data_IF_065501613827
#
_entry.id   IF_065501613827
#
_cell.length_a   1.000
_cell.length_b   1.000
_cell.length_c   1.000
_cell.angle_alpha   90.00
_cell.angle_beta   90.00
_cell.angle_gamma   90.00
#
_symmetry.space_group_name_H-M   'P 1'
#
loop_
_entity.id
_entity.type
_entity.pdbx_description
1 polymer ?
#
# COMPACT_ATOMS: atom_id res chain seq x y z
N UNK A 1 24.16 -12.96 7.26
CA UNK A 1 24.18 -14.01 9.30
C UNK A 1 24.00 -12.28 9.86
N UNK A 2 23.44 -12.35 10.76
CA UNK A 2 23.02 -11.06 12.04
C UNK A 2 23.39 -12.01 12.75
N UNK A 3 24.68 -11.77 13.78
CA UNK A 3 24.86 -12.27 15.19
C UNK A 3 24.05 -11.01 16.02
N UNK A 4 23.20 -11.27 16.81
CA UNK A 4 23.05 -10.13 18.15
C UNK A 4 23.85 -10.58 19.47
N UNK A 5 24.70 -9.85 19.89
CA UNK A 5 25.82 -9.86 21.35
C UNK A 5 26.40 -11.27 20.83
N UNK A 6 27.16 -11.33 19.80
CA UNK A 6 28.19 -12.65 19.34
C UNK A 6 27.39 -13.99 19.71
N UNK A 7 26.20 -14.00 19.38
CA UNK A 7 25.31 -15.68 19.02
C UNK A 7 24.78 -15.81 17.93
N UNK A 8 24.91 -16.53 17.03
CA UNK A 8 24.30 -16.72 15.42
C UNK A 8 22.70 -17.11 16.29
N UNK A 9 21.60 -16.10 15.44
CA UNK A 9 20.70 -16.63 15.67
C UNK A 9 19.80 -17.25 15.23
N UNK A 10 20.67 -18.72 14.66
CA UNK A 10 20.23 -19.81 14.39
C UNK A 10 19.11 -20.20 16.00
N UNK A 11 19.44 -20.25 17.14
CA UNK A 11 19.11 -20.58 18.58
C UNK A 11 17.55 -20.23 18.91
N UNK A 12 17.85 -18.75 18.08
CA UNK A 12 16.07 -18.24 18.74
C UNK A 12 14.96 -18.92 18.31
N UNK A 13 15.42 -19.49 17.07
CA UNK A 13 13.77 -20.07 16.47
C UNK A 13 13.11 -21.05 17.20
N UNK A 14 12.36 -21.37 18.52
CA UNK A 14 11.56 -22.14 18.82
C UNK A 14 10.94 -23.45 17.96
N UNK A 15 11.16 -24.58 18.37
CA UNK A 15 10.24 -25.75 17.13
C UNK A 15 8.64 -25.61 16.71
N UNK A 16 8.47 -24.40 17.46
CA UNK A 16 7.13 -23.84 17.02
C UNK A 16 7.32 -22.48 15.86
N UNK A 17 8.25 -22.40 15.68
CA UNK A 17 8.10 -21.22 14.82
C UNK A 17 7.08 -21.24 13.63
N UNK A 18 7.06 -20.19 13.35
CA UNK A 18 6.12 -20.04 11.70
C UNK A 18 7.33 -20.30 10.80
N UNK A 19 8.47 -19.87 10.55
CA UNK A 19 9.12 -19.27 9.88
C UNK A 19 9.77 -21.44 9.55
N UNK A 20 9.45 -22.21 10.39
CA UNK A 20 9.80 -23.63 10.38
C UNK A 20 9.54 -24.36 8.95
N UNK A 21 7.82 -23.20 9.16
CA UNK A 21 6.95 -24.48 8.17
C UNK A 21 7.11 -23.74 6.60
N UNK A 22 7.65 -22.69 6.52
CA UNK A 22 8.00 -21.83 5.59
C UNK A 22 8.42 -22.81 4.29
N UNK A 23 7.94 -22.99 2.78
CA UNK A 23 8.64 -23.50 1.96
C UNK A 23 9.53 -22.72 1.43
N UNK A 24 10.77 -22.93 0.70
CA UNK A 24 11.89 -22.43 0.27
C UNK A 24 11.69 -21.09 -0.42
N UNK A 25 12.34 -20.26 0.52
CA UNK A 25 12.05 -18.57 0.84
C UNK A 25 13.13 -18.31 -0.34
N UNK A 26 13.37 -18.48 -1.60
CA UNK A 26 14.93 -17.60 -2.34
C UNK A 26 14.72 -17.09 -2.55
N UNK A 27 13.68 -15.79 -2.02
CA UNK A 27 13.57 -14.25 -2.94
C UNK A 27 13.27 -13.65 -1.78
N UNK A 28 13.10 -14.55 -0.34
CA UNK A 28 12.26 -13.58 0.61
C UNK A 28 13.49 -13.36 1.50
N UNK A 29 14.80 -12.41 2.04
CA UNK A 29 15.70 -12.62 3.26
C UNK A 29 14.39 -12.48 4.20
N UNK A 30 15.11 -13.25 5.60
CA UNK A 30 14.45 -13.74 6.57
C UNK A 30 15.21 -12.95 7.66
N UNK A 31 14.72 -11.67 8.41
CA UNK A 31 16.04 -11.37 9.83
C UNK A 31 15.25 -12.27 10.80
N UNK A 32 15.41 -12.70 11.11
CA UNK A 32 15.09 -13.62 12.51
C UNK A 32 15.67 -12.98 13.75
N UNK A 33 14.21 -12.47 14.57
CA UNK A 33 14.75 -12.03 16.05
C UNK A 33 13.75 -12.30 16.80
N UNK A 34 14.21 -12.38 18.09
CA UNK A 34 13.10 -12.55 19.51
C UNK A 34 12.69 -10.96 19.54
N UNK A 35 11.28 -11.15 19.56
CA UNK A 35 10.43 -9.89 20.06
C UNK A 35 9.56 -10.39 21.27
N UNK A 36 10.03 -9.67 22.35
CA UNK A 36 9.29 -10.04 24.07
C UNK A 36 8.17 -9.80 24.28
N UNK A 37 7.54 -9.47 23.04
CA UNK A 37 5.84 -8.98 23.48
C UNK A 37 5.19 -9.25 22.40
N UNK A 38 4.36 -9.58 22.32
CA UNK A 38 3.43 -9.65 21.09
C UNK A 38 1.88 -9.62 21.89
N UNK A 39 1.29 -8.09 21.81
CA UNK A 39 -0.26 -8.31 22.01
C UNK A 39 -1.06 -9.79 21.27
N UNK A 40 -1.59 -10.43 22.11
CA UNK A 40 -2.87 -11.38 21.99
C UNK A 40 -3.64 -10.70 20.95
N UNK A 41 -3.51 -11.55 20.28
CA UNK A 41 -5.01 -10.50 19.01
C UNK A 41 -6.42 -10.61 19.68
N UNK A 42 -6.65 -9.03 19.99
CA UNK A 42 -7.96 -9.21 20.02
C UNK A 42 -8.88 -9.45 19.27
N UNK A 43 -10.26 -10.09 20.08
CA UNK A 43 -11.54 -10.54 19.50
C UNK A 43 -11.81 -9.38 18.47
N UNK A 44 -12.87 -10.15 17.87
CA UNK A 44 -12.90 -9.42 16.51
C UNK A 44 -14.31 -8.44 17.38
N UNK A 45 -14.49 -7.11 16.88
CA UNK A 45 -15.55 -6.48 17.11
C UNK A 45 -17.23 -6.55 16.46
N UNK A 46 -16.85 -7.60 15.52
CA UNK A 46 -18.42 -8.02 14.91
C UNK A 46 -18.86 -9.10 15.70
N UNK A 47 -20.06 -8.81 15.71
CA UNK A 47 -21.10 -9.71 16.52
C UNK A 47 -22.35 -9.85 15.59
N UNK A 48 -23.11 -11.00 15.64
CA UNK A 48 -24.12 -11.24 15.13
C UNK A 48 -25.57 -10.53 15.70
N UNK A 49 -25.90 -9.79 14.52
CA UNK A 49 -26.79 -8.98 15.42
C UNK A 49 -28.55 -10.17 15.73
N UNK A 50 -29.84 -9.76 16.27
CA UNK A 50 -30.86 -10.33 16.59
C UNK A 50 -31.67 -10.74 15.46
N UNK A 51 -31.16 -9.79 14.39
CA UNK A 51 -32.12 -10.00 13.33
C UNK A 51 -31.27 -11.15 12.28
N UNK A 52 -30.56 -11.54 12.58
CA UNK A 52 -29.39 -12.09 11.52
C UNK A 52 -30.19 -13.53 11.02
N UNK A 53 -30.37 -14.34 11.29
CA UNK A 53 -31.29 -15.45 11.62
C UNK A 53 -32.52 -14.85 10.64
N UNK A 54 -32.69 -14.10 10.41
CA UNK A 54 -34.11 -12.93 9.75
C UNK A 54 -33.40 -12.92 8.44
N UNK A 55 -31.94 -12.27 8.20
CA UNK A 55 -31.37 -11.93 7.45
C UNK A 55 -30.99 -12.72 6.55
N UNK A 56 -30.80 -14.37 7.17
CA UNK A 56 -30.42 -15.34 6.39
C UNK A 56 -31.74 -15.61 5.95
N UNK A 57 -32.80 -15.86 6.36
CA UNK A 57 -33.83 -16.26 5.51
C UNK A 57 -34.15 -15.74 4.25
N UNK A 58 -34.10 -14.19 4.62
CA UNK A 58 -34.39 -13.40 3.44
C UNK A 58 -33.53 -13.16 1.88
N UNK A 59 -31.83 -13.46 2.67
CA UNK A 59 -30.68 -13.42 1.39
C UNK A 59 -29.58 -14.78 2.23
N UNK A 60 -30.11 -15.56 1.40
CA UNK A 60 -29.61 -17.00 1.82
C UNK A 60 -28.22 -17.22 1.98
N UNK A 61 -27.11 -16.20 0.64
CA UNK A 61 -25.98 -15.92 0.58
C UNK A 61 -25.47 -15.81 1.91
N UNK A 62 -26.45 -14.99 2.54
CA UNK A 62 -25.30 -14.72 4.25
C UNK A 62 -24.79 -15.82 5.09
N UNK A 63 -24.91 -16.91 5.06
CA UNK A 63 -24.58 -18.28 5.43
C UNK A 63 -23.35 -18.71 4.97
N UNK A 64 -22.58 -18.04 4.16
CA UNK A 64 -21.40 -17.98 3.37
C UNK A 64 -20.35 -17.33 4.27
N UNK A 65 -20.40 -16.23 5.39
CA UNK A 65 -19.99 -15.26 5.74
C UNK A 65 -19.56 -15.37 7.19
N UNK A 66 -18.73 -15.70 7.97
CA UNK A 66 -18.83 -15.42 8.95
C UNK A 66 -17.69 -14.41 9.62
N UNK A 67 -18.04 -13.69 11.25
CA UNK A 67 -16.98 -13.08 12.08
C UNK A 67 -15.64 -13.87 12.03
N UNK A 68 -14.67 -13.00 11.38
CA UNK A 68 -13.12 -13.72 11.49
C UNK A 68 -12.67 -14.03 12.84
N UNK A 69 -11.95 -15.26 12.68
CA UNK A 69 -10.84 -15.67 13.72
C UNK A 69 -9.42 -15.61 13.50
N UNK A 70 -9.37 -15.00 14.50
CA UNK A 70 -7.70 -14.39 14.14
C UNK A 70 -6.94 -15.66 15.21
N UNK A 71 -7.10 -16.58 15.63
CA UNK A 71 -6.87 -17.16 15.89
C UNK A 71 -5.69 -18.51 15.13
N UNK A 72 -4.33 -19.05 15.15
CA UNK A 72 -3.90 -19.76 14.52
C UNK A 72 -4.60 -20.99 14.94
N UNK A 73 -4.82 -22.14 13.57
CA UNK A 73 -5.57 -23.23 13.79
C UNK A 73 -4.17 -24.34 13.02
N UNK A 74 -4.39 -25.77 13.96
CA UNK A 74 -4.13 -26.87 13.09
C UNK A 74 -5.05 -27.45 12.14
N UNK A 75 -4.61 -27.59 10.84
CA UNK A 75 -5.61 -28.33 9.85
C UNK A 75 -4.95 -29.40 9.47
N UNK A 76 -5.58 -30.89 9.80
CA UNK A 76 -4.37 -31.88 9.27
C UNK A 76 -3.38 -32.27 9.70
N UNK A 77 -2.87 -31.82 10.93
CA UNK A 77 -1.52 -32.01 11.69
C UNK A 77 -0.31 -31.14 11.09
N UNK A 78 -1.19 -29.76 10.30
CA UNK A 78 -0.37 -28.61 9.87
C UNK A 78 -0.59 -27.44 10.30
N UNK A 79 0.25 -26.35 11.30
CA UNK A 79 0.00 -25.43 11.55
C UNK A 79 -0.07 -24.39 10.88
N UNK A 80 -1.04 -23.83 10.28
CA UNK A 80 -2.02 -22.16 10.11
C UNK A 80 -2.27 -21.36 10.46
N UNK A 81 -1.58 -20.49 10.12
CA UNK A 81 -1.96 -19.08 10.66
C UNK A 81 -2.23 -18.37 9.30
N UNK A 82 -3.02 -16.78 9.70
CA UNK A 82 -3.14 -15.71 8.90
C UNK A 82 -1.80 -15.04 8.32
N UNK A 83 -1.36 -14.93 9.17
CA UNK A 83 0.45 -14.87 8.82
C UNK A 83 0.83 -15.23 8.14
N UNK A 84 0.86 -16.47 8.47
CA UNK A 84 1.84 -17.78 7.46
C UNK A 84 1.24 -17.47 6.21
N UNK A 85 0.01 -18.04 5.99
CA UNK A 85 -1.09 -18.32 4.87
C UNK A 85 -0.22 -16.84 3.76
N UNK A 86 -0.17 -14.99 4.43
CA UNK A 86 0.06 -14.27 3.37
C UNK A 86 1.17 -13.88 3.37
N UNK A 87 2.43 -15.25 3.88
CA UNK A 87 3.90 -14.99 3.51
C UNK A 87 4.06 -15.66 2.59
N UNK A 88 3.67 -17.40 2.93
CA UNK A 88 2.94 -18.28 0.99
C UNK A 88 2.69 -17.54 0.36
N UNK A 89 1.74 -16.25 0.37
CA UNK A 89 1.34 -16.06 -0.73
C UNK A 89 2.32 -15.05 -1.31
N UNK A 90 2.95 -14.16 -0.93
CA UNK A 90 4.57 -13.41 -1.02
C UNK A 90 5.42 -13.93 -1.73
N UNK A 91 5.27 -15.30 -1.38
CA UNK A 91 6.74 -16.04 -1.93
C UNK A 91 6.38 -16.80 -3.50
N UNK A 92 5.12 -16.74 -3.92
CA UNK A 92 4.93 -17.22 -4.86
C UNK A 92 4.73 -16.06 -6.16
N UNK A 93 5.90 -15.80 -6.28
CA UNK A 93 6.35 -14.68 -7.32
C UNK A 93 5.63 -15.01 -8.63
N UNK A 94 5.07 -14.52 -9.05
CA UNK A 94 3.94 -15.00 -10.44
C UNK A 94 5.52 -15.06 -12.04
N UNK A 95 5.34 -15.82 -12.76
CA UNK A 95 6.11 -16.04 -13.58
C UNK A 95 6.71 -14.66 -14.06
N UNK A 96 7.74 -14.27 -14.09
CA UNK A 96 8.56 -13.04 -14.66
C UNK A 96 7.79 -12.52 -15.68
N UNK A 97 7.39 -11.64 -16.38
CA UNK A 97 6.76 -11.51 -17.72
C UNK A 97 8.17 -10.77 -18.70
N UNK A 98 8.09 -10.82 -19.67
CA UNK A 98 9.14 -10.37 -20.33
C UNK A 98 9.66 -9.08 -20.01
N UNK A 99 10.75 -8.63 -19.49
CA UNK A 99 11.14 -7.88 -18.97
C UNK A 99 11.21 -5.92 -20.07
N UNK A 100 11.45 -6.29 -21.25
CA UNK A 100 10.84 -5.64 -22.52
C UNK A 100 9.83 -4.56 -22.52
N UNK A 101 8.72 -5.52 -22.33
CA UNK A 101 7.17 -5.44 -22.34
C UNK A 101 6.85 -4.39 -20.62
N UNK A 102 7.19 -4.38 -19.65
CA UNK A 102 7.60 -3.74 -19.01
C UNK A 102 8.12 -2.42 -18.97
N UNK A 103 9.06 -2.05 -19.87
CA UNK A 103 9.64 -1.39 -20.10
C UNK A 103 9.12 -0.34 -20.78
N UNK A 104 8.94 -0.96 -22.33
CA UNK A 104 7.59 0.07 -23.46
C UNK A 104 6.40 0.31 -22.20
N UNK A 105 6.04 -0.27 -21.48
CA UNK A 105 4.42 0.28 -20.78
C UNK A 105 5.02 1.18 -19.72
N UNK A 106 6.24 1.15 -19.25
CA UNK A 106 6.33 2.23 -18.43
C UNK A 106 6.80 3.67 -19.18
N UNK A 107 7.50 3.55 -20.36
CA UNK A 107 7.37 4.23 -21.26
C UNK A 107 6.28 5.26 -21.61
N UNK A 108 5.17 4.41 -21.69
CA UNK A 108 4.01 4.74 -22.74
C UNK A 108 3.07 5.23 -20.80
N UNK A 109 3.23 4.94 -19.93
CA UNK A 109 2.53 5.29 -19.00
C UNK A 109 3.39 6.82 -18.73
N UNK A 110 3.87 6.94 -18.61
CA UNK A 110 5.29 8.19 -18.79
C UNK A 110 4.93 9.17 -19.18
N UNK A 111 5.11 8.77 -20.68
CA UNK A 111 4.46 9.62 -21.69
C UNK A 111 3.18 10.17 -21.63
N UNK A 112 2.18 9.40 -21.15
CA UNK A 112 0.94 9.69 -21.06
C UNK A 112 0.62 10.86 -19.56
N UNK A 113 1.44 10.50 -18.81
CA UNK A 113 1.76 11.44 -17.78
C UNK A 113 1.77 12.94 -18.28
N UNK A 114 3.34 12.51 -18.52
CA UNK A 114 3.90 14.28 -18.79
C UNK A 114 2.73 14.92 -20.08
N UNK A 115 2.40 14.42 -21.12
CA UNK A 115 1.50 14.56 -21.69
C UNK A 115 0.10 15.36 -21.53
N UNK A 116 -0.49 14.77 -20.46
CA UNK A 116 -1.59 15.48 -20.00
C UNK A 116 -1.29 16.03 -18.36
N UNK A 117 -0.35 15.97 -17.69
CA UNK A 117 -0.14 17.07 -16.92
C UNK A 117 0.70 17.98 -16.83
N UNK A 118 1.75 17.99 -18.02
CA UNK A 118 2.19 19.38 -18.91
C UNK A 118 3.32 19.95 -17.53
N UNK A 119 2.59 21.29 -17.89
CA UNK A 119 3.21 22.33 -17.04
C UNK A 119 2.99 22.25 -15.39
N UNK A 120 1.94 21.43 -15.19
CA UNK A 120 1.51 21.00 -13.64
C UNK A 120 2.58 20.55 -13.10
N UNK A 121 3.33 19.58 -14.06
CA UNK A 121 4.14 19.07 -12.57
C UNK A 121 5.53 19.39 -12.39
N UNK A 122 5.77 21.16 -12.63
CA UNK A 122 6.08 21.84 -12.14
C UNK A 122 6.48 22.20 -10.57
N UNK A 123 4.83 22.08 -10.30
CA UNK A 123 4.45 22.80 -8.98
C UNK A 123 4.98 21.10 -7.72
N UNK A 124 5.23 20.38 -8.62
CA UNK A 124 5.81 18.98 -7.53
C UNK A 124 6.72 19.26 -6.73
N UNK A 125 7.41 19.91 -5.63
CA UNK A 125 8.26 19.52 -4.24
C UNK A 125 7.90 19.28 -3.49
N UNK A 126 8.68 18.98 -2.14
CA UNK A 126 8.27 18.55 -1.12
C UNK A 126 7.45 19.70 -0.09
N UNK A 127 6.76 18.88 0.30
CA UNK A 127 6.04 19.22 1.81
C UNK A 127 6.60 19.31 2.85
N UNK A 128 6.64 20.61 3.26
CA UNK A 128 7.08 21.18 4.66
C UNK A 128 6.58 19.51 6.11
N UNK A 129 7.26 19.97 7.08
CA UNK A 129 6.46 18.83 7.72
C UNK A 129 5.02 19.37 8.43
N UNK A 130 4.93 20.84 8.70
CA UNK A 130 3.46 21.17 9.02
C UNK A 130 2.67 20.93 8.29
N UNK A 131 3.00 21.32 6.94
CA UNK A 131 2.20 20.24 5.33
C UNK A 131 1.18 18.91 5.71
N UNK A 132 2.57 18.75 6.26
CA UNK A 132 2.10 17.09 6.15
C UNK A 132 1.40 16.68 7.22
N UNK A 133 1.58 17.53 8.71
CA UNK A 133 0.73 17.27 9.50
C UNK A 133 -0.97 17.56 9.44
N UNK A 134 -0.95 18.81 8.92
CA UNK A 134 -2.03 19.42 9.01
C UNK A 134 -2.96 18.94 7.80
N UNK A 135 -2.29 18.68 6.80
CA UNK A 135 -2.76 18.59 5.40
C UNK A 135 -3.15 19.26 4.44
N UNK A 136 -3.12 19.37 3.03
CA UNK A 136 -3.53 20.39 2.17
C UNK A 136 -4.59 20.52 1.14
N UNK A 137 -5.35 21.03 0.73
CA UNK A 137 -6.55 21.04 0.01
C UNK A 137 -7.01 19.80 -0.56
N UNK A 138 -6.06 19.20 -1.08
CA UNK A 138 -6.19 17.84 -1.45
C UNK A 138 -5.99 16.07 -0.42
N UNK A 139 -4.80 16.55 -0.01
CA UNK A 139 -4.48 15.74 1.23
C UNK A 139 -5.25 16.14 2.82
N UNK A 140 -5.96 14.71 2.89
CA UNK A 140 -6.13 15.00 4.41
C UNK A 140 -5.43 15.33 5.49
N UNK A 141 -5.73 15.84 6.41
CA UNK A 141 -4.45 16.23 8.01
C UNK A 141 -4.28 14.09 8.18
N UNK A 142 -3.03 14.21 8.79
CA UNK A 142 -2.36 13.17 9.48
C UNK A 142 -3.59 12.51 10.25
N UNK A 143 -3.87 11.46 10.30
CA UNK A 143 -5.34 10.70 10.93
C UNK A 143 -4.59 10.54 12.64
N UNK A 144 -4.54 11.32 13.43
CA UNK A 144 -3.75 11.13 15.02
C UNK A 144 -4.69 9.82 15.37
N UNK A 145 -5.60 9.55 15.23
CA UNK A 145 -5.73 8.15 16.19
C UNK A 145 -5.44 6.96 15.85
N UNK A 146 -4.92 7.17 14.25
CA UNK A 146 -3.74 5.76 13.86
C UNK A 146 -2.47 5.21 14.63
N UNK A 147 -2.30 3.70 14.76
CA UNK A 147 -0.88 3.53 15.31
C UNK A 147 0.16 4.19 15.20
N UNK A 148 1.01 4.56 16.03
CA UNK A 148 2.56 4.79 15.70
C UNK A 148 3.47 3.85 14.52
N UNK A 149 2.79 2.86 15.06
CA UNK A 149 4.01 1.59 14.63
C UNK A 149 4.80 1.43 14.95
N UNK A 150 5.74 0.44 14.39
CA UNK A 150 6.56 0.08 15.30
C UNK A 150 8.36 1.27 15.13
N UNK A 151 8.74 1.36 16.42
CA UNK A 151 8.84 0.86 17.54
C UNK A 151 7.89 1.04 18.67
N UNK A 152 7.12 1.93 18.40
CA UNK A 152 6.17 2.69 19.06
C UNK A 152 4.96 1.90 19.25
N UNK A 153 5.06 0.39 19.35
CA UNK A 153 3.41 -0.63 19.45
C UNK A 153 2.97 0.12 20.87
N UNK A 154 1.17 0.42 20.33
CA UNK A 154 0.64 0.62 20.94
C UNK A 154 -0.09 1.89 21.51
N UNK A 155 0.87 3.15 20.88
CA UNK A 155 1.07 4.39 20.81
C UNK A 155 0.37 4.77 19.60
N UNK A 156 -0.09 6.16 19.83
CA UNK A 156 -1.01 6.50 18.78
C UNK A 156 -0.40 7.70 18.15
N UNK A 157 -0.37 8.06 16.93
CA UNK A 157 -0.07 9.46 16.10
C UNK A 157 0.06 10.71 17.54
N UNK A 158 -1.18 10.68 18.10
CA UNK A 158 -1.45 11.45 18.82
C UNK A 158 -0.83 11.80 19.67
N UNK A 159 0.13 10.85 20.34
CA UNK A 159 1.42 10.77 21.24
C UNK A 159 2.02 11.75 20.81
N UNK A 160 2.69 12.29 19.63
CA UNK A 160 3.69 12.50 19.19
C UNK A 160 3.25 14.04 18.32
N UNK A 161 2.33 14.51 18.08
CA UNK A 161 1.18 15.55 17.33
C UNK A 161 0.96 17.03 18.84
N UNK A 162 0.94 17.74 19.14
CA UNK A 162 0.31 18.80 20.03
C UNK A 162 -0.82 19.72 18.66
N UNK A 163 -1.20 20.83 19.75
CA UNK A 163 -2.30 21.52 19.11
C UNK A 163 -3.47 20.68 18.23
N UNK A 164 -3.76 21.82 18.25
CA UNK A 164 -5.40 21.91 17.01
C UNK A 164 -4.87 20.53 15.71
N UNK A 165 -5.77 20.60 14.75
CA UNK A 165 -5.26 19.80 13.35
C UNK A 165 -4.92 20.64 12.40
N UNK A 166 -5.50 22.51 12.90
CA UNK A 166 -5.66 23.39 11.91
C UNK A 166 -3.70 24.32 12.76
N UNK A 167 -3.52 23.59 13.90
CA UNK A 167 -2.16 24.02 14.03
C UNK A 167 -1.37 23.41 14.55
N UNK A 168 -1.34 21.37 13.84
CA UNK A 168 -0.42 21.01 14.66
C UNK A 168 1.02 21.28 14.95
N UNK A 169 1.22 20.53 16.10
CA UNK A 169 3.05 20.83 16.03
C UNK A 169 3.54 19.47 16.57
N UNK A 170 4.79 19.00 15.88
CA UNK A 170 5.23 17.69 15.96
C UNK A 170 6.32 17.92 17.68
N UNK A 171 6.22 16.99 18.44
CA UNK A 171 6.83 17.24 19.48
C UNK A 171 8.32 17.12 19.32
N UNK A 172 9.04 17.85 19.96
CA UNK A 172 10.45 18.04 19.68
C UNK A 172 11.56 16.53 19.45
N UNK A 173 11.21 15.59 20.53
CA UNK A 173 11.98 14.58 20.62
C UNK A 173 11.63 13.81 19.17
N UNK A 174 10.56 13.59 18.78
CA UNK A 174 10.03 13.16 16.97
C UNK A 174 10.60 14.03 16.20
N UNK A 175 10.62 15.14 16.11
CA UNK A 175 10.95 16.48 15.11
C UNK A 175 12.65 16.23 15.01
N UNK A 176 13.01 15.77 15.92
CA UNK A 176 14.67 15.38 16.37
C UNK A 176 14.80 14.26 15.44
N UNK A 177 13.66 12.98 15.44
CA UNK A 177 14.14 11.52 14.77
C UNK A 177 14.16 12.12 13.55
N UNK A 178 12.65 12.82 13.24
CA UNK A 178 12.89 12.76 11.47
C UNK A 178 13.95 13.75 11.24
N UNK A 179 14.23 14.51 11.70
CA UNK A 179 15.74 15.52 11.32
C UNK A 179 16.98 14.49 11.10
N UNK A 180 16.51 13.61 12.47
CA UNK A 180 18.20 12.22 11.87
C UNK A 180 18.07 11.36 10.48
N UNK A 181 17.20 10.94 10.70
CA UNK A 181 16.68 10.34 9.51
C UNK A 181 16.67 10.98 8.15
N UNK A 182 16.72 12.24 7.76
CA UNK A 182 16.93 12.83 6.81
C UNK A 182 18.39 13.12 6.88
N UNK A 183 19.14 13.46 7.82
CA UNK A 183 21.04 13.77 7.82
C UNK A 183 21.10 12.31 7.82
N UNK A 184 20.68 11.19 7.77
CA UNK A 184 21.15 9.82 7.54
C UNK A 184 20.87 9.74 5.53
N UNK A 185 19.69 10.19 5.03
CA UNK A 185 19.69 10.02 3.81
C UNK A 185 20.39 10.96 3.38
N UNK A 186 20.74 12.36 3.86
CA UNK A 186 21.75 12.76 3.06
C UNK A 186 23.33 12.38 3.08
N UNK A 187 23.65 11.47 3.73
CA UNK A 187 24.89 10.50 3.35
C UNK A 187 24.57 9.05 2.40
N UNK A 188 23.21 9.15 1.92
CA UNK A 188 22.72 7.96 1.37
C UNK A 188 22.92 6.84 1.69
N UNK A 189 22.42 6.88 3.36
CA UNK A 189 21.51 5.97 3.72
C UNK A 189 20.06 5.93 3.52
N UNK A 190 19.12 4.66 3.37
CA UNK A 190 17.95 4.81 2.89
C UNK A 190 17.03 5.13 4.70
N UNK A 191 15.90 5.29 4.47
CA UNK A 191 15.56 4.98 5.70
C UNK A 191 14.62 3.71 5.92
N UNK A 192 14.59 3.74 7.28
CA UNK A 192 14.02 1.84 7.41
C UNK A 192 12.67 2.38 7.33
N UNK A 193 12.03 1.42 6.59
CA UNK A 193 10.74 1.44 6.22
C UNK A 193 10.23 -0.61 7.42
N UNK A 194 10.04 0.12 8.12
CA UNK A 194 9.42 -1.64 9.32
C UNK A 194 8.31 -1.26 9.16
N UNK A 195 7.06 -2.58 8.76
CA UNK A 195 5.79 -2.74 8.73
C UNK A 195 5.78 -3.88 9.72
N UNK A 196 4.79 -3.50 10.84
CA UNK A 196 4.26 -4.97 11.24
C UNK A 196 2.69 -5.34 10.69
N UNK A 197 2.81 -6.95 10.83
CA UNK A 197 1.82 -7.27 10.51
C UNK A 197 0.43 -7.59 11.17
N UNK A 198 -0.94 -6.77 10.58
CA UNK A 198 -1.62 -7.04 11.60
C UNK A 198 -3.14 -7.97 10.62
N UNK A 199 -4.13 -8.30 11.71
CA UNK A 199 -5.22 -8.83 10.63
C UNK A 199 -6.34 -7.91 10.48
N UNK A 200 -7.24 -7.83 9.38
CA UNK A 200 -8.03 -7.10 8.99
C UNK A 200 -9.24 -7.51 10.12
N UNK A 201 -9.89 -6.86 10.95
CA UNK A 201 -11.25 -7.10 11.20
C UNK A 201 -12.67 -7.05 10.58
N UNK A 202 -12.85 -7.76 9.41
CA UNK A 202 -14.25 -7.75 8.67
C UNK A 202 -14.51 -9.02 8.52
N UNK A 203 -15.61 -9.13 7.93
CA UNK A 203 -16.77 -10.59 8.00
C UNK A 203 -15.67 -11.02 7.00
N UNK A 204 -15.52 -12.23 7.04
CA UNK A 204 -14.90 -13.52 5.78
C UNK A 204 -15.92 -14.63 4.98
N UNK A 205 -15.90 -14.72 4.40
CA UNK A 205 -16.43 -16.01 3.90
C UNK A 205 -15.92 -17.22 4.61
N UNK A 206 -16.88 -18.22 4.55
CA UNK A 206 -16.27 -19.18 5.21
C UNK A 206 -14.81 -19.80 5.06
N UNK A 207 -14.46 -20.26 5.69
CA UNK A 207 -12.81 -20.80 5.40
C UNK A 207 -11.96 -20.33 4.80
N UNK A 208 -11.90 -18.86 4.29
CA UNK A 208 -10.97 -17.97 4.00
C UNK A 208 -10.23 -17.45 5.27
N UNK A 209 -9.03 -16.99 4.60
CA UNK A 209 -8.30 -16.71 5.91
C UNK A 209 -8.70 -14.83 6.40
N UNK A 210 -8.45 -14.05 6.65
CA UNK A 210 -8.64 -12.94 7.22
C UNK A 210 -7.47 -12.21 6.84
N UNK A 211 -7.74 -11.57 5.64
CA UNK A 211 -6.35 -10.25 5.33
C UNK A 211 -5.64 -9.67 5.82
N UNK A 212 -4.62 -10.16 5.47
CA UNK A 212 -3.29 -9.54 6.56
C UNK A 212 -2.92 -8.15 6.02
N UNK A 213 -2.57 -7.07 6.75
CA UNK A 213 -2.42 -5.89 6.47
C UNK A 213 -0.77 -5.38 6.95
N UNK A 214 -0.26 -4.64 6.04
CA UNK A 214 1.44 -4.07 6.97
C UNK A 214 1.16 -2.65 7.56
N UNK A 215 1.27 -2.75 8.54
CA UNK A 215 1.33 -1.02 9.65
C UNK A 215 2.76 -0.52 9.61
N UNK A 216 2.75 0.32 8.62
CA UNK A 216 4.08 0.71 8.43
C UNK A 216 4.79 1.91 10.01
N UNK A 217 5.79 1.71 9.88
CA UNK A 217 6.25 3.31 10.79
C UNK A 217 5.92 4.37 10.45
N UNK A 218 5.43 5.65 11.52
CA UNK A 218 5.43 6.89 11.07
C UNK A 218 6.04 7.51 10.57
N UNK A 219 7.26 7.35 11.18
CA UNK A 219 8.30 8.34 10.30
C UNK A 219 8.45 7.83 8.78
N UNK A 220 8.43 6.41 8.13
CA UNK A 220 8.29 6.29 6.99
C UNK A 220 7.51 6.98 6.21
N UNK A 221 6.22 6.68 6.98
CA UNK A 221 5.09 8.09 6.63
C UNK A 221 5.43 9.14 6.23
N UNK A 222 5.75 10.17 6.70
CA UNK A 222 6.38 11.37 6.88
C UNK A 222 6.83 11.47 5.97
N UNK A 223 7.77 10.86 5.71
CA UNK A 223 9.12 11.15 4.82
C UNK A 223 8.17 11.23 3.28
N UNK A 224 7.01 10.06 3.45
CA UNK A 224 6.47 9.74 1.80
C UNK A 224 5.45 10.55 1.85
N UNK A 225 4.54 11.12 2.84
CA UNK A 225 3.90 11.90 2.54
C UNK A 225 4.73 13.80 2.13
N UNK A 226 5.95 13.92 2.54
CA UNK A 226 6.20 14.73 2.01
C UNK A 226 6.79 14.81 0.76
N UNK A 227 7.26 13.86 -0.02
CA UNK A 227 8.02 14.16 -1.30
C UNK A 227 6.99 12.99 -2.23
N UNK A 228 6.12 12.65 -1.69
CA UNK A 228 5.38 11.81 -3.04
C UNK A 228 3.38 12.62 -3.01
N UNK A 229 3.17 12.99 -1.31
CA UNK A 229 1.93 13.57 -1.46
C UNK A 229 1.85 14.37 -2.26
N UNK A 230 2.33 15.49 -2.63
CA UNK A 230 2.18 16.38 -3.89
C UNK A 230 1.80 15.49 -5.23
N UNK A 231 2.05 14.92 -5.92
CA UNK A 231 2.61 13.92 -7.10
C UNK A 231 1.11 13.34 -6.84
N UNK A 232 0.53 13.29 -5.57
CA UNK A 232 -0.53 11.99 -5.35
C UNK A 232 -1.96 13.54 -5.88
N UNK A 233 -1.95 14.57 -4.85
CA UNK A 233 -2.19 15.27 -5.39
C UNK A 233 -3.11 16.06 -6.70
N UNK A 234 -1.70 16.03 -7.44
CA UNK A 234 -1.48 16.30 -8.39
C UNK A 234 -2.76 15.47 -9.47
N UNK A 235 -2.01 14.33 -9.27
CA UNK A 235 -2.97 13.13 -10.22
C UNK A 235 -4.44 13.05 -9.36
N UNK A 236 -4.79 13.35 -8.31
CA UNK A 236 -6.20 13.35 -8.01
C UNK A 236 -6.69 14.87 -8.49
N UNK A 237 -6.35 15.92 -9.05
CA UNK A 237 -6.85 17.00 -8.96
C UNK A 237 -7.00 16.97 -10.95
N UNK A 238 -6.08 16.09 -11.27
CA UNK A 238 -6.20 15.91 -13.02
C UNK A 238 -6.70 14.65 -13.27
N UNK A 239 -7.27 13.94 -12.59
CA UNK A 239 -7.66 12.25 -12.58
C UNK A 239 -8.58 12.13 -13.94
N UNK A 240 -9.46 13.22 -14.01
CA UNK A 240 -9.91 13.61 -15.53
C UNK A 240 -9.48 12.99 -16.76
N UNK A 241 -8.31 13.37 -16.92
CA UNK A 241 -6.91 13.40 -17.66
C UNK A 241 -5.97 11.99 -18.09
N UNK A 242 -6.36 11.39 -16.82
CA UNK A 242 -5.37 10.20 -16.51
C UNK A 242 -5.90 9.19 -16.46
N UNK A 243 -5.21 8.36 -16.92
CA UNK A 243 -6.17 6.60 -16.92
C UNK A 243 -6.27 6.13 -15.30
N UNK A 244 -5.66 6.64 -14.53
CA UNK A 244 -5.62 6.29 -13.16
C UNK A 244 -6.80 7.29 -12.16
N UNK A 245 -7.99 7.09 -12.38
CA UNK A 245 -9.02 8.06 -11.80
C UNK A 245 -9.00 7.56 -9.79
N UNK A 246 -8.08 8.17 -9.64
CA UNK A 246 -7.31 7.92 -8.21
C UNK A 246 -8.27 9.06 -7.24
N UNK A 247 -9.15 8.60 -6.37
CA UNK A 247 -10.13 9.70 -5.50
C UNK A 247 -11.09 9.47 -6.31
N UNK A 248 -11.68 8.87 -7.18
CA UNK A 248 -12.95 9.01 -8.19
C UNK A 248 -14.31 8.70 -6.82
N UNK A 249 -15.38 9.06 -6.99
CA UNK A 249 -16.78 8.50 -6.77
C UNK A 249 -17.10 7.32 -7.64
N UNK A 250 -16.99 6.41 -7.00
CA UNK A 250 -17.23 5.16 -7.95
C UNK A 250 -19.43 5.40 -7.87
N UNK A 251 -19.71 5.80 -7.07
CA UNK A 251 -21.06 5.64 -7.27
C UNK A 251 -21.69 7.47 -7.68
N UNK A 252 -21.07 8.13 -8.07
CA UNK A 252 -21.19 9.56 -8.70
C UNK A 252 -21.10 9.92 -10.11
N UNK A 253 -21.41 10.99 -10.50
CA UNK A 253 -21.79 11.34 -11.97
C UNK A 253 -20.32 11.22 -12.20
N UNK A 254 -19.04 11.32 -11.24
CA UNK A 254 -18.03 11.09 -11.87
C UNK A 254 -17.36 9.64 -12.66
N UNK A 255 -18.21 8.75 -12.53
CA UNK A 255 -17.84 7.08 -12.51
C UNK A 255 -19.30 7.29 -13.96
N UNK A 256 -20.10 7.81 -13.98
CA UNK A 256 -20.59 8.22 -15.37
C UNK A 256 -19.73 8.84 -16.46
N UNK A 257 -19.51 10.25 -16.08
CA UNK A 257 -18.81 10.60 -16.74
C UNK A 257 -17.44 9.81 -17.41
N UNK A 258 -16.58 8.82 -17.07
CA UNK A 258 -16.07 7.90 -17.22
C UNK A 258 -15.98 6.86 -18.30
N UNK A 259 -17.43 6.13 -18.03
CA UNK A 259 -18.05 5.36 -18.71
C UNK A 259 -18.39 6.12 -20.01
N UNK A 260 -19.24 7.48 -20.19
CA UNK A 260 -19.56 7.60 -21.58
C UNK A 260 -18.20 8.27 -22.54
N UNK A 261 -17.35 8.84 -21.41
CA UNK A 261 -16.09 8.90 -22.53
C UNK A 261 -15.66 7.32 -22.83
N UNK A 262 -15.60 6.71 -22.05
CA UNK A 262 -15.25 5.30 -22.88
C UNK A 262 -16.26 4.90 -24.00
N UNK A 263 -16.90 5.22 -23.88
CA UNK A 263 -18.37 4.58 -24.68
C UNK A 263 -17.82 5.63 -26.18
N UNK A 264 -17.84 6.75 -25.56
CA UNK A 264 -17.53 7.86 -26.78
C UNK A 264 -16.50 7.85 -27.19
N UNK A 265 -14.96 7.32 -27.16
CA UNK A 265 -13.55 6.66 -27.65
C UNK A 265 -13.89 5.59 -28.16
N UNK A 266 -15.09 4.54 -27.90
CA UNK A 266 -14.87 3.14 -28.91
C UNK A 266 -15.51 3.69 -30.12
N UNK A 267 -16.64 5.05 -30.20
CA UNK A 267 -17.44 4.72 -31.10
C UNK A 267 -16.77 6.10 -32.74
N UNK A 268 -15.55 6.77 -31.76
CA UNK A 268 -15.27 7.92 -32.51
C UNK A 268 -14.22 6.69 -33.15
N UNK A 269 -13.33 5.42 -32.61
CA UNK A 269 -12.29 4.85 -33.27
C UNK A 269 -12.51 3.16 -33.74
N UNK A 270 -13.99 2.75 -33.74
CA UNK A 270 -13.99 1.44 -34.04
C UNK A 270 -14.45 1.74 -35.50
N UNK A 271 -14.07 0.86 -36.39
CA UNK A 271 -14.47 0.45 -37.64
C UNK A 271 -16.04 0.14 -37.82
N UNK A 272 -16.64 -0.01 -38.72
CA UNK A 272 -17.92 -0.10 -39.04
C UNK A 272 -18.18 -1.96 -38.80
N UNK A 273 -17.28 -2.44 -38.74
CA UNK A 273 -17.48 -3.87 -38.10
C UNK A 273 -17.45 -3.91 -36.65
N UNK A 274 -16.26 -3.55 -35.94
CA UNK A 274 -15.90 -3.09 -34.87
C UNK A 274 -17.46 -2.70 -33.98
N UNK A 275 -17.86 -1.62 -34.31
CA UNK A 275 -19.36 -1.08 -33.81
C UNK A 275 -20.07 -2.38 -33.87
N UNK A 276 -20.72 -2.65 -35.26
CA UNK A 276 -21.61 -3.88 -35.01
C UNK A 276 -21.42 -4.68 -34.14
N UNK A 277 -20.07 -5.74 -33.75
CA UNK A 277 -19.53 -6.34 -32.84
C UNK A 277 -19.85 -5.54 -31.61
N UNK A 278 -19.43 -4.55 -31.18
CA UNK A 278 -19.85 -3.97 -30.03
C UNK A 278 -21.24 -3.52 -29.97
N UNK A 279 -21.80 -3.27 -30.32
CA UNK A 279 -23.24 -2.94 -30.30
C UNK A 279 -24.10 -3.91 -29.93
N UNK A 280 -23.20 -5.33 -30.44
CA UNK A 280 -24.23 -6.99 -30.01
C UNK A 280 -23.38 -7.06 -28.57
N UNK A 281 -22.17 -6.80 -28.32
CA UNK A 281 -21.64 -7.04 -26.87
C UNK A 281 -22.18 -6.00 -25.80
N UNK A 282 -22.60 -5.10 -26.42
CA UNK A 282 -23.23 -3.86 -25.22
C UNK A 282 -24.60 -4.64 -24.77
N UNK A 283 -25.24 -4.72 -26.07
CA UNK A 283 -26.37 -6.11 -25.54
C UNK A 283 -26.24 -6.72 -24.95
N UNK A 284 -25.47 -7.41 -24.79
CA UNK A 284 -25.12 -8.33 -24.25
C UNK A 284 -24.48 -8.34 -22.60
N UNK A 285 -24.01 -7.50 -22.47
CA UNK A 285 -23.56 -7.16 -21.26
C UNK A 285 -21.84 -7.11 -20.87
N UNK A 286 -21.44 -7.35 -22.18
CA UNK A 286 -19.83 -7.91 -22.12
C UNK A 286 -19.31 -6.71 -21.60
N UNK A 287 -18.98 -6.19 -20.45
CA UNK A 287 -17.61 -5.54 -19.86
C UNK A 287 -16.91 -6.94 -19.50
N UNK A 288 -15.62 -5.81 -19.75
CA UNK A 288 -14.38 -6.51 -18.80
C UNK A 288 -14.23 -6.22 -18.05
N UNK A 289 -14.37 -6.33 -16.88
CA UNK A 289 -13.51 -6.02 -15.32
C UNK A 289 -12.62 -6.80 -15.13
N UNK A 290 -11.42 -6.46 -14.50
CA UNK A 290 -10.75 -7.28 -13.78
C UNK A 290 -10.27 -6.96 -12.73
N UNK A 291 -9.85 -7.75 -11.73
CA UNK A 291 -8.94 -7.31 -9.89
C UNK A 291 -8.26 -8.31 -10.09
N UNK A 292 -6.88 -7.94 -9.73
CA UNK A 292 -5.77 -8.50 -9.52
C UNK A 292 -5.69 -8.90 -8.20
N UNK A 293 -6.01 -10.68 -8.34
CA UNK A 293 -6.29 -10.98 -6.67
C UNK A 293 -4.71 -10.73 -5.99
N UNK A 294 -4.59 -10.43 -4.79
CA UNK A 294 -3.18 -9.86 -3.81
C UNK A 294 -2.38 -8.92 -4.55
N UNK A 295 -2.87 -8.43 -5.48
CA UNK A 295 -2.17 -7.52 -6.37
C UNK A 295 -1.41 -6.26 -5.17
N UNK A 296 -1.90 -6.06 -4.13
CA UNK A 296 -1.07 -5.07 -2.74
C UNK A 296 0.26 -6.17 -2.37
N UNK A 297 0.96 -7.32 -2.86
CA UNK A 297 1.40 -8.49 -2.36
C UNK A 297 2.37 -8.86 -3.62
N UNK A 298 1.92 -8.73 -4.32
CA UNK A 298 2.60 -8.71 -5.96
C UNK A 298 3.61 -7.59 -6.51
N UNK A 299 4.51 -7.42 -5.59
CA UNK A 299 5.55 -6.30 -5.98
C UNK A 299 6.11 -6.02 -7.14
N UNK A 300 6.39 -7.14 -7.82
CA UNK A 300 6.99 -7.19 -9.29
C UNK A 300 6.99 -6.15 -10.11
N UNK A 301 5.82 -5.00 -9.94
CA UNK A 301 5.50 -3.83 -10.64
C UNK A 301 6.09 -2.90 -10.06
N UNK A 302 6.54 -2.83 -8.84
CA UNK A 302 6.84 -2.02 -8.14
C UNK A 302 7.95 -0.71 -8.54
N UNK A 303 9.30 -1.71 -8.72
CA UNK A 303 10.44 -1.03 -9.38
C UNK A 303 9.95 -0.33 -10.63
N UNK A 304 9.31 -0.72 -11.27
CA UNK A 304 8.83 0.35 -12.53
C UNK A 304 8.34 1.38 -12.46
N UNK A 305 7.86 1.22 -11.37
CA UNK A 305 6.73 2.83 -10.42
C UNK A 305 7.61 3.46 -9.85
N UNK A 306 8.79 2.90 -9.47
CA UNK A 306 9.46 3.72 -9.14
C UNK A 306 10.27 4.74 -10.16
N UNK A 307 10.66 3.52 -11.16
CA UNK A 307 11.21 4.63 -12.52
C UNK A 307 10.35 5.69 -13.00
N UNK A 308 9.10 5.29 -12.80
CA UNK A 308 8.61 6.25 -13.80
C UNK A 308 8.37 7.59 -12.72
N UNK A 309 7.96 7.16 -11.45
CA UNK A 309 8.44 8.86 -10.13
C UNK A 309 9.84 9.09 -10.35
N UNK A 310 10.78 8.62 -10.54
CA UNK A 310 11.99 9.41 -10.94
C UNK A 310 11.77 9.92 -12.30
N UNK A 311 11.82 9.82 -13.30
CA UNK A 311 11.77 10.04 -14.45
C UNK A 311 10.63 11.16 -14.42
N UNK A 312 9.53 11.34 -13.61
CA UNK A 312 8.74 12.55 -13.83
C UNK A 312 9.61 13.27 -13.08
N UNK A 313 10.07 12.96 -11.76
CA UNK A 313 10.64 14.10 -10.73
C UNK A 313 11.94 14.84 -11.60
N UNK A 314 12.92 14.16 -12.30
CA UNK A 314 13.95 14.48 -13.23
C UNK A 314 13.14 15.85 -14.27
N UNK A 315 11.68 15.62 -14.34
CA UNK A 315 11.41 16.86 -15.51
C UNK A 315 10.84 18.05 -14.59
N UNK A 316 10.92 17.61 -13.51
CA UNK A 316 9.86 18.65 -12.41
C UNK A 316 11.60 19.94 -12.62
N UNK A 317 11.08 21.69 -12.12
CA UNK A 317 12.01 22.23 -11.80
C UNK A 317 12.57 22.10 -10.48
N UNK A 318 11.99 22.20 -9.54
CA UNK A 318 12.45 21.70 -8.05
C UNK A 318 13.40 20.50 -7.96
N UNK A 319 13.61 19.56 -8.66
CA UNK A 319 14.32 18.31 -8.58
C UNK A 319 15.55 18.67 -9.38
N UNK A 320 15.22 19.48 -10.40
CA UNK A 320 16.39 19.84 -10.88
C UNK A 320 17.52 20.33 -10.64
N UNK A 321 17.09 21.20 -9.67
CA UNK A 321 18.03 22.38 -8.86
C UNK A 321 18.14 22.07 -7.72
N UNK A 322 17.74 20.97 -6.98
CA UNK A 322 17.76 20.41 -5.83
C UNK A 322 17.90 18.61 -6.07
N UNK A 323 19.45 18.90 -6.03
CA UNK A 323 19.37 17.02 -6.29
C UNK A 323 19.72 16.61 -4.85
N UNK A 324 19.82 17.05 -4.09
CA UNK A 324 19.90 16.47 -2.75
C UNK A 324 18.21 15.89 -2.53
N UNK A 325 17.43 16.90 -2.42
CA UNK A 325 15.96 16.50 -2.97
C UNK A 325 15.83 15.21 -3.40
N UNK A 326 16.36 15.84 -4.93
CA UNK A 326 16.41 14.33 -5.85
C UNK A 326 16.65 12.61 -5.34
N UNK A 327 17.82 13.16 -4.98
CA UNK A 327 18.61 11.87 -3.61
C UNK A 327 17.96 11.45 -2.68
N UNK A 328 17.20 11.93 -1.78
CA UNK A 328 16.13 11.55 -0.78
C UNK A 328 14.66 10.89 -1.25
N UNK A 329 14.44 11.44 -2.21
CA UNK A 329 13.38 10.78 -3.21
C UNK A 329 13.45 9.49 -3.89
N UNK A 330 14.78 9.55 -3.86
CA UNK A 330 15.40 8.51 -4.15
C UNK A 330 15.56 6.86 -3.06
N UNK A 331 15.96 7.58 -2.42
CA UNK A 331 16.19 6.34 -1.10
C UNK A 331 15.10 6.32 -0.68
N UNK A 332 13.81 7.53 -0.21
CA UNK A 332 12.16 6.88 0.28
C UNK A 332 11.73 5.65 -0.96
N UNK A 333 11.80 5.95 -2.20
CA UNK A 333 11.44 4.68 -3.06
C UNK A 333 12.21 3.54 -3.21
N UNK A 334 13.09 4.00 -2.74
CA UNK A 334 14.07 2.80 -2.88
C UNK A 334 13.76 1.63 -1.38
N UNK A 335 13.29 2.36 -0.33
CA UNK A 335 13.22 2.15 0.96
C UNK A 335 11.63 1.73 0.51
N UNK A 336 10.77 1.96 -0.14
CA UNK A 336 9.14 1.18 -0.67
C UNK A 336 9.23 0.13 -1.22
N UNK A 337 10.65 -0.26 -1.53
CA UNK A 337 10.69 -1.51 -2.38
C UNK A 337 11.36 -2.43 -1.25
N UNK A 338 12.31 -2.31 -0.79
CA UNK A 338 13.07 -2.68 0.40
C UNK A 338 12.55 -2.50 1.82
N UNK A 339 11.16 -3.16 1.92
CA UNK A 339 10.82 -3.05 3.21
C UNK A 339 11.07 -4.31 4.22
N UNK A 340 10.65 -3.78 5.56
CA UNK A 340 10.71 -5.22 6.84
C UNK A 340 9.12 -4.87 7.32
N UNK A 341 9.21 -6.87 7.14
CA UNK A 341 8.05 -7.23 8.32
C UNK A 341 8.53 -7.79 9.12
N UNK A 342 7.72 -7.45 10.31
CA UNK A 342 7.83 -7.61 11.33
C UNK A 342 6.31 -9.16 11.74
N UNK A 343 6.41 -10.00 12.05
CA UNK A 343 5.19 -11.06 11.89
C UNK A 343 4.98 -11.34 13.68
N UNK A 344 3.89 -10.69 13.50
CA UNK A 344 3.55 -11.28 15.05
C UNK A 344 3.34 -13.04 15.00
N UNK A 345 3.47 -13.15 16.52
CA UNK A 345 2.82 -14.75 16.73
C UNK A 345 2.08 -14.95 16.94
#
# INVERSE_FOLDING_TARGET
YCEVNGKPIRDGLSKKSECKHLPDLTNIGILAGHVDRWSNSSPSNFYKTALYDRAVELIPETKNYEIPDFKAKVVDGVYSSHNLACIRQMSNIGKVMNESVFWSASEMVYNHVVINLGDDLHIWEPLSIDQVLKGTDLTNPLNRKSSLGFPFSGQKKDDIVTGSYDKPVLKAWYANRIRMIIERMDKGLPPLNISTTALKDEIVKKGKNSRVFFSGNTEFLLLCRMYLAPLMELFMAKRDKLFAKIGMNAIGKEFDDMLQNMYAHVLKHATPDELKLFKSIVSDRLWIDGDYSKYDKLLVTLRYAIHIILWLAARTKHFKQNVLDFARLYLILKALHEYVVIIGQ
#
